data_IF_556701559796
#
_entry.id   IF_556701559796
#
_cell.length_a   1.000
_cell.length_b   1.000
_cell.length_c   1.000
_cell.angle_alpha   90.00
_cell.angle_beta   90.00
_cell.angle_gamma   90.00
#
_symmetry.space_group_name_H-M   'P 1'
#
loop_
_entity.id
_entity.type
_entity.pdbx_description
1 polymer ?
#
# COMPACT_ATOMS: atom_id res chain seq x y z
N UNK A 1 57.17 -7.46 15.28
CA UNK A 1 56.55 -6.88 15.12
C UNK A 1 56.13 -5.75 13.94
N UNK A 2 55.10 -6.30 13.35
CA UNK A 2 54.63 -4.91 12.28
C UNK A 2 54.14 -4.18 12.67
N UNK A 3 54.61 -3.24 11.87
CA UNK A 3 54.27 -1.73 12.19
C UNK A 3 53.09 -1.37 11.01
N UNK A 4 51.66 -1.67 11.82
CA UNK A 4 50.40 -1.17 10.35
C UNK A 4 50.27 0.16 10.71
N UNK A 5 50.50 0.74 10.02
CA UNK A 5 50.28 2.48 9.86
C UNK A 5 48.88 2.70 10.78
N UNK A 6 48.52 3.94 11.20
CA UNK A 6 46.88 3.79 12.28
C UNK A 6 46.25 4.82 11.36
N UNK A 7 46.51 4.70 10.23
CA UNK A 7 45.39 5.68 9.26
C UNK A 7 45.41 4.72 8.01
N UNK A 8 44.42 3.80 7.56
CA UNK A 8 44.58 3.67 6.06
C UNK A 8 44.31 4.86 4.96
N UNK A 9 45.28 4.56 3.84
CA UNK A 9 45.18 5.54 3.29
C UNK A 9 43.88 5.63 2.42
N UNK A 10 42.73 6.45 2.25
CA UNK A 10 41.51 6.75 1.74
C UNK A 10 42.27 6.14 0.18
N UNK A 11 41.72 5.28 -0.47
CA UNK A 11 41.60 4.75 -1.94
C UNK A 11 40.45 5.77 -2.29
N UNK A 12 41.11 7.04 -2.82
CA UNK A 12 40.47 8.16 -3.62
C UNK A 12 40.44 8.10 -5.10
N UNK A 13 39.27 7.96 -5.32
CA UNK A 13 39.01 7.77 -7.17
C UNK A 13 39.34 9.76 -7.43
N UNK A 14 40.25 9.35 -8.12
CA UNK A 14 40.46 10.73 -9.00
C UNK A 14 39.41 10.98 -9.48
N UNK A 15 38.99 12.06 -9.98
CA UNK A 15 37.92 12.28 -10.91
C UNK A 15 37.94 14.03 -10.94
N UNK A 16 38.10 14.31 -12.59
CA UNK A 16 38.45 15.86 -13.02
C UNK A 16 37.49 16.81 -12.67
N UNK A 17 36.59 17.00 -12.43
CA UNK A 17 35.32 17.47 -11.82
C UNK A 17 34.30 16.71 -11.37
N UNK A 18 33.76 17.15 -10.07
CA UNK A 18 32.41 16.94 -9.26
C UNK A 18 31.48 17.72 -10.30
N UNK A 19 30.33 17.14 -10.56
CA UNK A 19 28.85 17.75 -11.32
C UNK A 19 27.86 17.54 -10.27
N UNK A 20 27.13 18.46 -9.61
CA UNK A 20 25.57 18.47 -9.23
C UNK A 20 24.69 17.57 -10.13
N UNK A 21 23.83 17.72 -9.84
CA UNK A 21 22.60 17.30 -10.30
C UNK A 21 22.14 18.03 -11.11
N UNK A 22 22.29 19.17 -11.46
CA UNK A 22 21.85 20.47 -12.30
C UNK A 22 22.75 20.86 -13.66
N UNK A 23 24.22 20.00 -13.54
CA UNK A 23 25.54 20.24 -14.58
C UNK A 23 26.37 20.55 -14.22
N UNK A 24 26.04 21.93 -13.39
CA UNK A 24 27.17 22.54 -12.67
C UNK A 24 28.45 21.87 -11.82
N UNK A 25 29.32 22.61 -12.30
CA UNK A 25 30.93 22.29 -11.53
C UNK A 25 30.37 22.79 -9.89
N UNK A 26 30.96 21.72 -9.31
CA UNK A 26 31.07 21.96 -7.47
C UNK A 26 32.97 22.02 -7.28
N UNK A 27 32.84 23.67 -7.00
CA UNK A 27 34.36 23.47 -6.25
C UNK A 27 34.05 23.37 -5.07
N UNK A 28 35.35 21.84 -5.23
CA UNK A 28 35.60 21.58 -3.48
C UNK A 28 37.08 21.81 -2.73
N UNK A 29 37.83 22.18 -1.86
CA UNK A 29 38.78 22.12 -1.69
C UNK A 29 39.32 21.17 -0.99
N UNK A 30 40.96 21.01 -1.91
CA UNK A 30 41.63 20.10 -2.29
C UNK A 30 41.74 18.90 -0.55
N UNK A 31 41.40 17.55 -0.29
CA UNK A 31 41.49 17.19 0.70
C UNK A 31 40.43 16.76 1.49
N UNK A 32 39.22 17.46 1.18
CA UNK A 32 38.07 17.91 2.10
C UNK A 32 37.15 16.43 1.86
N UNK A 33 36.53 16.35 3.04
CA UNK A 33 35.54 14.62 3.31
C UNK A 33 34.77 15.44 2.36
N UNK A 34 33.88 14.68 0.98
CA UNK A 34 32.55 14.57 0.61
C UNK A 34 31.82 13.78 1.03
N UNK A 35 30.83 14.54 1.74
CA UNK A 35 29.77 14.29 2.38
C UNK A 35 28.76 13.78 1.66
N UNK A 36 28.29 12.71 1.88
CA UNK A 36 27.01 12.43 1.18
C UNK A 36 25.71 14.05 1.78
N UNK A 37 24.87 14.63 0.84
CA UNK A 37 24.28 15.41 1.17
C UNK A 37 22.76 14.78 1.98
N UNK A 38 22.72 14.74 3.05
CA UNK A 38 21.65 13.85 3.88
C UNK A 38 20.35 14.68 4.09
N UNK A 39 19.93 15.96 3.16
CA UNK A 39 19.14 16.61 3.20
C UNK A 39 18.05 16.00 2.48
N UNK A 40 17.88 14.69 1.79
CA UNK A 40 16.43 14.33 1.99
C UNK A 40 15.90 13.54 2.73
N UNK A 41 15.99 13.37 4.23
CA UNK A 41 15.64 12.70 5.22
C UNK A 41 14.50 13.18 5.64
N UNK A 42 14.69 14.48 5.49
CA UNK A 42 13.38 15.27 5.90
C UNK A 42 11.74 15.13 5.00
N UNK A 43 12.05 15.22 3.89
CA UNK A 43 11.60 15.26 2.86
C UNK A 43 10.77 13.85 2.82
N UNK A 44 12.03 12.59 2.96
CA UNK A 44 11.06 11.62 2.98
C UNK A 44 10.41 10.64 3.81
N UNK A 45 10.58 11.46 5.27
CA UNK A 45 9.82 11.82 6.46
C UNK A 45 8.32 11.94 6.41
N UNK A 46 8.40 13.01 5.67
CA UNK A 46 7.20 13.71 5.31
C UNK A 46 6.52 13.18 4.68
N UNK A 47 6.71 13.07 3.69
CA UNK A 47 6.01 11.93 2.42
C UNK A 47 5.44 10.30 2.68
N UNK A 48 6.18 10.13 4.10
CA UNK A 48 6.77 8.28 4.37
C UNK A 48 5.35 8.06 4.52
N UNK A 49 4.67 6.69 4.40
CA UNK A 49 3.80 5.74 4.54
C UNK A 49 2.73 5.92 5.38
N UNK A 50 3.77 6.54 6.81
CA UNK A 50 3.37 6.59 8.00
C UNK A 50 2.34 7.62 7.98
N UNK A 51 3.13 8.69 7.27
CA UNK A 51 2.32 10.50 7.70
C UNK A 51 0.73 10.00 7.00
N UNK A 52 0.92 9.63 5.65
CA UNK A 52 -0.54 9.97 4.92
C UNK A 52 -1.42 9.11 5.27
N UNK A 53 -0.99 7.64 5.92
CA UNK A 53 -1.68 6.44 6.53
C UNK A 53 -2.33 7.58 7.64
N UNK A 54 -1.64 8.18 8.70
CA UNK A 54 -2.35 8.76 9.76
C UNK A 54 -3.45 9.77 10.11
N UNK A 55 -2.91 10.27 8.44
CA UNK A 55 -4.06 11.33 7.96
C UNK A 55 -5.41 10.56 7.53
N UNK A 56 -5.28 9.58 6.30
CA UNK A 56 -6.31 8.45 6.12
C UNK A 56 -7.48 7.72 7.24
N UNK A 57 -6.29 7.65 8.21
CA UNK A 57 -6.92 7.02 9.20
C UNK A 57 -8.02 8.11 10.24
N UNK A 58 -7.70 9.05 10.56
CA UNK A 58 -7.84 10.24 11.14
C UNK A 58 -9.35 10.74 10.35
N UNK A 59 -9.19 10.90 8.76
CA UNK A 59 -10.59 11.14 7.82
C UNK A 59 -11.37 10.30 7.92
N UNK A 60 -10.98 8.52 7.61
CA UNK A 60 -11.82 7.72 8.01
C UNK A 60 -12.92 7.54 9.28
N UNK A 61 -12.34 8.01 10.50
CA UNK A 61 -12.62 8.14 12.03
C UNK A 61 -13.99 8.93 11.60
N UNK A 62 -13.37 10.57 10.90
CA UNK A 62 -14.81 11.37 11.02
C UNK A 62 -16.25 11.19 10.05
N UNK A 63 -15.53 10.40 8.85
CA UNK A 63 -16.20 10.12 8.06
C UNK A 63 -17.79 8.95 8.87
N UNK A 64 -16.69 8.13 9.41
CA UNK A 64 -17.24 7.10 10.43
C UNK A 64 -18.43 7.78 11.20
N UNK A 65 -18.28 8.91 12.02
CA UNK A 65 -18.47 9.47 13.39
C UNK A 65 -19.38 10.01 12.35
N UNK A 66 -20.02 10.62 11.22
CA UNK A 66 -20.55 11.41 10.88
C UNK A 66 -21.53 10.18 10.51
N UNK A 67 -21.82 9.63 9.37
CA UNK A 67 -22.55 8.61 9.68
C UNK A 67 -23.17 7.60 10.66
N UNK A 68 -22.52 7.38 11.30
CA UNK A 68 -22.64 6.78 12.62
C UNK A 68 -23.86 7.82 13.43
N UNK A 69 -23.87 9.34 13.26
CA UNK A 69 -24.76 10.31 14.04
C UNK A 69 -25.80 10.23 12.93
N UNK A 70 -25.61 10.54 11.84
CA UNK A 70 -26.66 10.14 11.24
C UNK A 70 -28.00 9.12 11.28
N UNK A 71 -26.99 7.75 11.38
CA UNK A 71 -27.54 6.46 11.62
C UNK A 71 -28.17 6.30 13.24
N UNK A 72 -27.83 7.40 14.10
CA UNK A 72 -28.54 7.02 15.51
C UNK A 72 -29.58 8.33 15.33
N UNK A 73 -29.77 9.06 14.62
CA UNK A 73 -31.24 9.66 14.56
C UNK A 73 -31.79 9.72 13.73
N UNK A 74 -31.63 8.98 12.52
CA UNK A 74 -32.33 8.73 11.27
C UNK A 74 -32.57 7.03 11.25
N UNK A 75 -32.44 6.68 12.20
CA UNK A 75 -32.57 5.44 12.45
C UNK A 75 -32.44 4.21 11.59
N UNK A 76 -31.49 3.88 10.65
CA UNK A 76 -31.43 3.54 9.46
C UNK A 76 -32.42 2.08 9.28
N UNK A 77 -33.31 2.71 8.45
CA UNK A 77 -34.36 1.96 8.09
C UNK A 77 -33.64 0.24 7.84
N UNK A 78 -33.81 -0.81 8.50
CA UNK A 78 -33.20 -1.88 8.28
C UNK A 78 -32.92 -1.61 7.02
N UNK A 79 -31.60 -2.49 6.65
CA UNK A 79 -31.86 -3.15 5.17
C UNK A 79 -32.62 -4.65 5.29
N UNK A 80 -33.93 -3.82 5.01
CA UNK A 80 -35.21 -4.88 5.39
C UNK A 80 -35.28 -5.66 4.31
N UNK A 81 -34.42 -6.61 3.75
CA UNK A 81 -34.57 -7.75 2.61
C UNK A 81 -36.21 -7.44 2.38
N UNK A 82 -36.96 -7.39 1.39
CA UNK A 82 -38.53 -6.72 1.50
C UNK A 82 -38.99 -8.53 1.66
N UNK A 83 -39.92 -8.77 2.58
CA UNK A 83 -40.49 -9.74 3.51
C UNK A 83 -40.62 -10.86 1.60
N UNK A 84 -39.84 -12.15 1.34
CA UNK A 84 -40.08 -12.95 0.37
C UNK A 84 -38.86 -12.64 -0.82
N UNK A 85 -37.87 -11.69 -0.56
CA UNK A 85 -36.68 -11.35 -1.38
C UNK A 85 -35.85 -12.87 -1.31
N UNK A 86 -35.37 -13.25 -2.44
CA UNK A 86 -34.46 -14.51 -1.74
C UNK A 86 -33.01 -13.94 -1.53
N UNK A 87 -32.38 -14.29 0.10
CA UNK A 87 -31.40 -14.42 0.35
C UNK A 87 -30.36 -15.17 -0.34
N UNK A 88 -29.02 -14.75 -1.00
CA UNK A 88 -28.19 -15.94 -1.35
C UNK A 88 -28.24 -16.78 -0.58
N UNK A 89 -28.45 -17.75 -0.75
CA UNK A 89 -28.22 -19.66 -0.58
C UNK A 89 -26.50 -19.52 -0.84
N UNK A 90 -25.78 -20.14 0.09
CA UNK A 90 -24.30 -20.70 -0.23
C UNK A 90 -24.86 -22.09 -0.81
N UNK A 91 -24.29 -21.40 -1.93
CA UNK A 91 -24.10 -22.88 -3.02
C UNK A 91 -23.15 -23.96 -2.76
N UNK A 92 -23.12 -24.99 -2.31
CA UNK A 92 -22.50 -25.58 -1.80
C UNK A 92 -22.30 -26.77 -2.86
N UNK A 93 -21.24 -26.70 -3.92
CA UNK A 93 -20.41 -27.01 -4.78
C UNK A 93 -20.68 -28.90 -4.72
N UNK A 94 -21.55 -29.22 -5.73
CA UNK A 94 -21.66 -30.78 -5.38
C UNK A 94 -20.72 -31.81 -5.46
N UNK A 95 -20.56 -32.51 -4.71
CA UNK A 95 -19.23 -33.24 -4.70
C UNK A 95 -19.41 -33.74 -6.10
N UNK A 96 -17.92 -33.78 -6.65
CA UNK A 96 -17.68 -34.67 -7.91
C UNK A 96 -17.84 -35.42 -8.15
N UNK A 97 -18.69 -36.26 -8.73
CA UNK A 97 -19.34 -37.51 -8.71
C UNK A 97 -19.86 -37.95 -10.20
N UNK A 98 -19.92 -39.26 -10.90
CA UNK A 98 -20.19 -39.21 -12.04
C UNK A 98 -21.34 -39.26 -12.80
N UNK A 99 -22.06 -38.80 -14.00
CA UNK A 99 -23.43 -38.75 -14.78
C UNK A 99 -24.08 -40.02 -14.60
N UNK A 100 -25.08 -39.89 -13.75
CA UNK A 100 -26.31 -40.75 -14.51
C UNK A 100 -26.97 -39.76 -15.56
N UNK A 101 -27.65 -40.83 -16.57
CA UNK A 101 -28.24 -40.21 -17.81
C UNK A 101 -30.10 -39.62 -17.53
N UNK A 102 -29.68 -38.08 -18.35
CA UNK A 102 -31.02 -37.72 -17.95
C UNK A 102 -32.29 -38.26 -18.76
N UNK A 103 -33.13 -38.53 -17.85
CA UNK A 103 -34.85 -39.01 -17.91
C UNK A 103 -35.29 -37.46 -18.98
N UNK A 104 -35.54 -38.19 -20.01
CA UNK A 104 -36.46 -37.45 -21.53
C UNK A 104 -37.73 -37.33 -20.98
N UNK A 105 -38.59 -36.07 -21.20
CA UNK A 105 -39.82 -36.02 -20.87
C UNK A 105 -40.70 -36.27 -21.38
N UNK A 106 -41.61 -36.83 -20.67
CA UNK A 106 -42.74 -37.67 -21.32
C UNK A 106 -43.78 -36.27 -21.65
N UNK A 107 -44.19 -36.05 -22.32
CA UNK A 107 -45.16 -35.09 -22.64
C UNK A 107 -46.66 -36.05 -22.94
N UNK A 108 -47.70 -35.14 -22.20
CA UNK A 108 -48.40 -35.83 -21.98
C UNK A 108 -49.76 -35.76 -22.99
N UNK A 109 -50.80 -37.07 -23.34
CA UNK A 109 -51.90 -37.12 -24.20
C UNK A 109 -52.85 -38.30 -24.32
N UNK A 110 -54.22 -37.80 -24.55
CA UNK A 110 -54.76 -36.57 -24.32
C UNK A 110 -56.36 -36.30 -23.04
#
# INVERSE_FOLDING_TARGET
MATVPKTPTPTVASVDNLIDENGSRIDVPDGSPLKVAGEHEATVGATGPTNWWLYGVFGLGIVIAVLFLMQMFQGAPATDVQPGTPTSESVVAPASGPAVPVAVPVVPTP
#
